data_IF_664454331293
#
_entry.id   IF_664454331293
#
_cell.length_a   1.000
_cell.length_b   1.000
_cell.length_c   1.000
_cell.angle_alpha   90.00
_cell.angle_beta   90.00
_cell.angle_gamma   90.00
#
_symmetry.space_group_name_H-M   'P 1'
#
loop_
_entity.id
_entity.type
_entity.pdbx_description
1 polymer ?
#
# COMPACT_ATOMS: atom_id res chain seq x y z
N UNK A 1 5.52 0.59 3.97
CA UNK A 1 6.32 1.65 4.85
C UNK A 1 5.69 2.97 4.45
N UNK A 2 4.28 3.17 5.08
CA UNK A 2 3.80 4.70 4.15
C UNK A 2 4.08 5.65 5.16
N UNK A 3 5.12 6.53 4.58
CA UNK A 3 5.01 7.98 5.67
C UNK A 3 3.82 8.61 5.63
N UNK A 4 3.40 8.36 6.40
CA UNK A 4 1.66 9.56 6.25
C UNK A 4 2.46 10.38 7.10
N UNK A 5 2.60 11.36 5.91
CA UNK A 5 2.99 12.85 6.58
C UNK A 5 2.15 13.35 7.43
N UNK A 6 2.75 13.73 8.75
CA UNK A 6 1.49 14.37 9.79
C UNK A 6 1.33 15.85 8.59
N UNK A 7 0.10 16.31 8.72
CA UNK A 7 -0.71 17.00 8.07
C UNK A 7 0.00 18.18 8.71
N UNK A 8 0.34 19.55 8.72
CA UNK A 8 1.14 20.77 9.50
C UNK A 8 0.10 21.14 10.31
N UNK A 9 -1.70 20.93 9.96
CA UNK A 9 -2.46 20.97 10.60
C UNK A 9 -2.81 20.77 12.03
N UNK A 10 -1.97 19.57 12.36
CA UNK A 10 -1.68 18.34 13.40
C UNK A 10 -1.00 18.65 14.37
N UNK A 11 -0.91 19.72 15.19
CA UNK A 11 0.30 19.70 16.48
C UNK A 11 -0.20 18.51 17.64
N UNK A 12 1.19 18.30 18.37
CA UNK A 12 1.32 17.11 18.59
C UNK A 12 -0.26 16.57 19.53
N UNK A 13 -1.16 17.23 19.92
CA UNK A 13 -2.37 16.79 20.84
C UNK A 13 -3.54 17.97 20.36
N UNK A 14 -3.75 18.89 19.46
CA UNK A 14 -3.94 19.98 18.63
C UNK A 14 -4.67 20.23 17.05
N UNK A 15 -6.11 20.64 16.93
CA UNK A 15 -6.35 20.28 15.57
C UNK A 15 -6.40 22.28 15.18
N UNK A 16 -5.48 22.61 14.74
CA UNK A 16 -6.06 23.86 13.90
C UNK A 16 -6.34 24.25 12.93
N UNK A 17 -8.06 24.47 12.58
CA UNK A 17 -8.23 24.84 11.39
C UNK A 17 -8.53 26.16 11.28
N UNK A 18 -7.91 26.65 9.96
CA UNK A 18 -8.10 28.41 10.03
C UNK A 18 -9.16 28.38 8.71
N UNK A 19 -9.69 29.22 8.57
CA UNK A 19 -10.47 29.53 7.03
C UNK A 19 -10.49 31.02 7.15
N UNK A 20 -10.39 31.70 5.88
CA UNK A 20 -10.25 33.07 6.00
C UNK A 20 -10.30 33.39 4.16
N UNK A 21 -11.44 32.58 3.76
CA UNK A 21 -11.48 32.92 2.28
C UNK A 21 -13.15 33.53 2.14
N UNK A 22 -13.88 34.02 3.34
CA UNK A 22 -14.58 34.89 2.81
C UNK A 22 -14.51 36.13 3.73
N UNK A 23 -15.30 36.86 3.52
CA UNK A 23 -15.25 38.41 4.06
C UNK A 23 -16.48 38.01 5.36
N UNK A 24 -17.60 37.26 5.69
CA UNK A 24 -18.27 36.93 6.54
C UNK A 24 -17.69 35.92 7.61
N UNK A 25 -17.57 36.32 8.30
CA UNK A 25 -17.33 35.69 9.88
C UNK A 25 -18.14 33.92 9.80
N UNK A 26 -19.42 34.21 9.38
CA UNK A 26 -20.22 33.07 10.07
C UNK A 26 -19.77 32.24 8.84
N UNK A 27 -19.56 32.70 7.66
CA UNK A 27 -19.41 32.01 6.58
C UNK A 27 -17.93 30.94 6.49
N UNK A 28 -16.71 31.62 7.16
CA UNK A 28 -15.41 31.01 7.80
C UNK A 28 -15.84 30.10 8.58
N UNK A 29 -16.97 30.34 9.79
CA UNK A 29 -17.02 29.39 10.61
C UNK A 29 -17.52 28.14 9.93
N UNK A 30 -18.57 28.03 9.22
CA UNK A 30 -18.79 27.14 8.34
C UNK A 30 -18.03 26.39 7.39
N UNK A 31 -17.14 27.07 6.72
CA UNK A 31 -15.88 26.18 6.11
C UNK A 31 -15.01 25.55 7.18
N UNK A 32 -14.83 26.61 8.22
CA UNK A 32 -13.77 25.75 9.23
C UNK A 32 -14.39 24.22 9.86
N UNK A 33 -15.85 24.27 9.80
CA UNK A 33 -16.11 22.98 10.44
C UNK A 33 -16.69 22.36 9.45
N UNK A 34 -17.03 22.53 8.03
CA UNK A 34 -16.59 21.68 6.98
C UNK A 34 -15.36 20.56 6.54
N UNK A 35 -14.33 21.53 6.85
CA UNK A 35 -13.22 20.90 6.84
C UNK A 35 -12.62 19.80 7.71
N UNK A 36 -13.13 20.35 8.84
CA UNK A 36 -12.90 19.84 10.13
C UNK A 36 -13.77 17.66 9.97
N UNK A 37 -14.71 18.24 9.60
CA UNK A 37 -15.57 17.28 9.23
C UNK A 37 -14.90 15.96 8.34
N UNK A 38 -14.54 16.33 7.12
CA UNK A 38 -14.02 15.78 6.32
C UNK A 38 -12.17 15.50 6.41
N UNK A 39 -11.69 15.78 7.53
CA UNK A 39 -10.71 15.47 8.35
C UNK A 39 -10.55 14.39 8.43
N UNK A 40 -12.03 14.33 9.51
CA UNK A 40 -12.15 13.74 10.46
C UNK A 40 -12.99 11.95 9.95
N UNK A 41 -14.30 12.17 8.37
CA UNK A 41 -14.22 11.40 7.73
C UNK A 41 -13.07 10.15 6.85
N UNK A 42 -11.64 10.92 6.56
CA UNK A 42 -10.72 10.60 5.86
C UNK A 42 -9.74 9.62 7.23
N UNK A 43 -9.80 10.47 8.21
CA UNK A 43 -9.31 9.65 9.44
C UNK A 43 -9.98 8.32 9.78
N UNK A 44 -11.39 8.64 10.01
CA UNK A 44 -11.86 7.33 9.94
C UNK A 44 -12.23 6.40 9.16
N UNK A 45 -11.31 6.27 8.09
CA UNK A 45 -11.36 5.58 6.69
C UNK A 45 -9.89 4.66 7.62
N UNK A 46 -10.79 3.02 7.53
CA UNK A 46 -9.71 2.52 8.20
C UNK A 46 -9.61 1.63 6.77
N UNK A 47 -8.41 1.30 6.50
CA UNK A 47 -7.95 0.45 4.90
C UNK A 47 -8.14 -0.74 5.52
N UNK A 48 -8.85 -1.56 4.58
CA UNK A 48 -9.12 -3.14 4.57
C UNK A 48 -7.57 -3.90 4.46
N UNK A 49 -7.37 -4.69 5.78
CA UNK A 49 -5.85 -5.47 5.14
C UNK A 49 -5.75 -6.25 3.99
N UNK A 50 -4.63 -6.05 3.36
CA UNK A 50 -4.38 -6.80 2.45
C UNK A 50 -4.23 -8.29 2.64
N UNK A 51 -5.10 -9.09 2.33
CA UNK A 51 -4.65 -10.27 2.42
C UNK A 51 -3.90 -10.70 1.21
N UNK A 52 -2.40 -11.43 1.37
CA UNK A 52 -1.58 -12.03 0.32
C UNK A 52 -2.29 -12.88 -0.41
N UNK A 53 -1.81 -12.97 -1.88
CA UNK A 53 -2.73 -13.69 -2.60
C UNK A 53 -1.78 -14.91 -3.04
N UNK A 54 -2.44 -16.34 -3.06
CA UNK A 54 -1.66 -17.48 -3.57
C UNK A 54 -0.79 -17.38 -4.60
N UNK A 55 0.13 -17.66 -5.39
CA UNK A 55 1.04 -17.54 -6.30
C UNK A 55 0.27 -18.33 -7.34
N UNK A 56 0.56 -17.73 -8.41
CA UNK A 56 -0.65 -17.80 -9.88
C UNK A 56 0.14 -19.67 -10.42
N UNK A 57 -1.28 -20.19 -10.49
CA UNK A 57 -1.28 -21.64 -11.12
C UNK A 57 0.16 -21.87 -12.43
N UNK A 58 -0.09 -20.59 -13.15
CA UNK A 58 1.07 -20.14 -14.13
C UNK A 58 2.49 -20.28 -13.72
N UNK A 59 2.83 -19.64 -12.38
CA UNK A 59 3.96 -19.71 -11.61
C UNK A 59 4.63 -21.29 -11.18
N UNK A 60 3.52 -21.60 -10.49
CA UNK A 60 3.78 -23.43 -10.10
C UNK A 60 4.30 -23.93 -11.54
N UNK A 61 3.41 -23.94 -12.71
CA UNK A 61 3.92 -24.99 -13.53
C UNK A 61 5.36 -24.16 -14.46
N UNK A 62 5.41 -23.30 -14.60
CA UNK A 62 6.89 -22.51 -14.68
C UNK A 62 8.02 -23.25 -13.85
N UNK A 63 7.66 -23.33 -12.20
CA UNK A 63 8.86 -23.73 -11.41
C UNK A 63 8.97 -25.14 -11.73
N UNK A 64 7.92 -25.95 -11.74
CA UNK A 64 8.36 -27.13 -11.82
C UNK A 64 8.72 -27.46 -13.38
N UNK A 65 8.58 -26.98 -14.53
CA UNK A 65 9.17 -27.04 -15.75
C UNK A 65 10.63 -26.74 -15.74
N UNK A 66 11.02 -25.55 -15.17
CA UNK A 66 12.55 -25.11 -14.74
C UNK A 66 13.29 -26.52 -14.08
N UNK A 67 12.39 -26.66 -12.82
CA UNK A 67 13.24 -28.15 -11.96
C UNK A 67 13.27 -28.81 -12.91
N UNK A 68 12.28 -29.25 -13.98
CA UNK A 68 12.88 -30.55 -15.18
C UNK A 68 13.97 -30.01 -15.84
N UNK A 69 14.11 -29.15 -16.73
CA UNK A 69 15.03 -28.79 -17.29
C UNK A 69 16.03 -28.78 -16.69
N UNK A 70 16.70 -28.31 -15.43
CA UNK A 70 17.85 -28.02 -14.69
C UNK A 70 18.27 -29.46 -14.21
N UNK A 71 17.25 -30.55 -14.18
CA UNK A 71 17.68 -31.82 -13.23
C UNK A 71 18.26 -32.43 -14.84
N UNK A 72 17.50 -32.87 -16.48
CA UNK A 72 17.91 -33.12 -17.01
C UNK A 72 19.21 -32.33 -17.75
N UNK A 73 19.64 -31.15 -17.88
CA UNK A 73 20.63 -29.98 -17.87
C UNK A 73 21.99 -31.12 -16.91
N UNK A 74 21.51 -31.33 -15.45
CA UNK A 74 22.91 -31.85 -14.92
C UNK A 74 22.62 -33.36 -15.07
N UNK A 75 21.82 -34.16 -15.94
CA UNK A 75 22.11 -35.51 -16.00
C UNK A 75 23.20 -35.39 -16.89
N UNK A 76 22.56 -34.86 -17.98
CA UNK A 76 23.68 -34.50 -19.19
C UNK A 76 24.81 -34.54 -18.76
N UNK A 77 25.65 -33.60 -18.11
CA UNK A 77 27.00 -33.60 -17.49
C UNK A 77 27.46 -34.21 -16.71
N UNK A 78 26.71 -35.14 -16.51
CA UNK A 78 27.48 -36.29 -15.73
C UNK A 78 28.50 -37.00 -17.19
N UNK A 79 29.79 -37.09 -16.49
CA UNK A 79 31.07 -38.16 -17.09
C UNK A 79 30.25 -39.43 -17.92
N UNK A 80 30.57 -39.45 -19.21
CA UNK A 80 30.39 -41.12 -19.45
C UNK A 80 30.83 -41.78 -18.56
N UNK A 81 29.80 -43.08 -18.52
CA UNK A 81 30.38 -44.15 -17.74
C UNK A 81 31.13 -44.98 -19.16
N UNK A 82 32.74 -44.60 -18.90
CA UNK A 82 33.24 -46.09 -19.60
C UNK A 82 33.31 -47.29 -19.27
N UNK A 83 32.64 -48.24 -20.21
CA UNK A 83 32.72 -49.89 -19.80
C UNK A 83 34.51 -49.96 -19.31
#
# INVERSE_FOLDING_TARGET
>A
MSKRKFDRRCCQREIVIRSANERSQWRNRVDAWNQLLSLLEEASQTRKARVPTKPTVGSKRKRLDFKRRQATTKANRRKPVLD
#
